data_IF_520738775318
#
_entry.id   IF_520738775318
#
_cell.length_a   1.000
_cell.length_b   1.000
_cell.length_c   1.000
_cell.angle_alpha   90.00
_cell.angle_beta   90.00
_cell.angle_gamma   90.00
#
_symmetry.space_group_name_H-M   'P 1'
#
loop_
_entity.id
_entity.type
_entity.pdbx_description
1 polymer ?
#
# COMPACT_ATOMS: atom_id res chain seq x y z
N UNK A 1 27.08 2.19 7.60
CA UNK A 1 26.77 1.17 6.87
C UNK A 1 26.35 1.86 5.48
N UNK A 2 26.73 3.01 5.46
CA UNK A 2 26.00 3.87 3.72
C UNK A 2 27.03 3.77 2.63
N UNK A 3 28.25 3.43 2.88
CA UNK A 3 29.08 3.48 1.63
C UNK A 3 28.88 2.27 0.84
N UNK A 4 28.50 1.38 0.98
CA UNK A 4 28.64 0.08 0.10
C UNK A 4 27.38 0.10 -0.84
N UNK A 5 26.32 0.83 -0.56
CA UNK A 5 24.88 0.93 -1.29
C UNK A 5 25.33 1.52 -2.48
N UNK A 6 25.84 3.20 -2.44
CA UNK A 6 26.17 4.17 -3.66
C UNK A 6 26.99 3.37 -4.89
N UNK A 7 28.02 2.69 -3.81
CA UNK A 7 28.84 1.39 -5.07
C UNK A 7 28.35 0.61 -5.85
N UNK A 8 27.42 -0.14 -5.20
CA UNK A 8 26.26 -0.92 -5.71
C UNK A 8 25.66 -0.57 -6.84
N UNK A 9 25.02 0.56 -6.61
CA UNK A 9 24.01 1.40 -7.08
C UNK A 9 25.15 1.98 -8.83
N UNK A 10 26.31 2.20 -8.29
CA UNK A 10 27.21 3.42 -9.27
C UNK A 10 27.77 1.54 -10.39
N UNK A 11 27.95 0.94 -9.62
CA UNK A 11 28.65 -0.35 -10.65
C UNK A 11 27.05 -0.95 -11.64
N UNK A 12 25.63 -0.69 -11.14
CA UNK A 12 24.95 -1.27 -11.85
C UNK A 12 24.64 -0.49 -13.04
N UNK A 13 24.60 0.78 -12.70
CA UNK A 13 24.57 2.12 -14.20
C UNK A 13 25.74 1.61 -14.76
N UNK A 14 26.83 1.42 -14.24
CA UNK A 14 28.24 1.58 -14.96
C UNK A 14 28.25 0.12 -16.07
N UNK A 15 27.92 -0.85 -15.57
CA UNK A 15 27.41 -2.21 -16.35
C UNK A 15 26.18 -1.54 -17.64
N UNK A 16 25.41 -1.17 -17.22
CA UNK A 16 24.46 -0.97 -18.45
C UNK A 16 25.35 0.02 -19.56
N UNK A 17 25.47 1.07 -19.00
CA UNK A 17 26.52 2.50 -19.99
C UNK A 17 27.73 1.58 -20.94
N UNK A 18 28.17 0.17 -20.58
CA UNK A 18 28.91 -0.46 -21.54
C UNK A 18 28.59 -1.42 -22.65
N UNK A 19 26.80 -1.31 -23.06
CA UNK A 19 26.66 -2.32 -24.11
C UNK A 19 25.21 -1.85 -24.30
N UNK A 20 24.03 -1.62 -23.73
CA UNK A 20 22.64 -1.43 -23.29
C UNK A 20 22.12 -0.12 -23.96
N UNK A 21 21.41 0.61 -25.08
CA UNK A 21 21.09 1.75 -25.13
C UNK A 21 19.76 2.10 -24.19
N UNK A 22 19.91 2.73 -23.11
CA UNK A 22 19.24 3.12 -22.45
C UNK A 22 18.12 3.70 -22.79
N UNK A 23 16.35 3.22 -22.84
CA UNK A 23 15.36 4.37 -23.26
C UNK A 23 15.10 5.01 -22.96
N UNK A 24 14.43 6.10 -23.55
CA UNK A 24 14.59 7.25 -23.70
C UNK A 24 13.05 7.81 -22.48
N UNK A 25 12.35 6.76 -22.48
CA UNK A 25 11.28 7.37 -21.45
C UNK A 25 10.91 5.86 -21.06
N UNK A 26 9.67 5.90 -19.91
CA UNK A 26 9.28 5.02 -19.12
C UNK A 26 8.15 3.86 -20.55
N UNK A 27 7.74 5.21 -21.42
CA UNK A 27 6.19 4.30 -22.30
C UNK A 27 7.43 4.04 -23.21
N UNK A 28 8.95 4.30 -23.91
CA UNK A 28 9.57 3.95 -24.79
C UNK A 28 9.97 2.12 -24.56
N UNK A 29 10.29 2.55 -23.12
CA UNK A 29 10.57 0.92 -22.20
C UNK A 29 9.50 0.17 -22.32
N UNK A 30 8.45 0.79 -22.12
CA UNK A 30 7.35 -0.34 -22.20
C UNK A 30 6.72 -0.97 -23.39
N UNK A 31 6.61 -0.53 -24.87
CA UNK A 31 6.51 -0.47 -26.05
C UNK A 31 7.55 -1.26 -26.64
N UNK A 32 8.50 -1.20 -25.98
CA UNK A 32 9.96 -2.24 -26.79
C UNK A 32 9.84 -3.99 -26.35
N UNK A 33 8.96 -3.88 -24.91
CA UNK A 33 8.94 -4.81 -23.92
C UNK A 33 8.03 -5.99 -24.13
N UNK A 34 8.44 -6.99 -24.82
CA UNK A 34 6.99 -7.96 -25.34
C UNK A 34 6.13 -8.39 -24.13
N UNK A 35 6.49 -8.41 -23.64
CA UNK A 35 5.74 -9.14 -21.82
C UNK A 35 4.94 -7.96 -21.25
N UNK A 36 4.66 -6.71 -22.05
CA UNK A 36 4.14 -5.19 -21.35
C UNK A 36 3.39 -5.17 -22.89
N UNK A 37 3.16 -5.97 -23.62
CA UNK A 37 2.51 -5.29 -25.25
C UNK A 37 0.91 -5.30 -24.90
N UNK A 38 0.36 -5.69 -23.61
CA UNK A 38 -0.61 -5.01 -23.40
C UNK A 38 -1.23 -4.17 -22.91
N UNK A 39 -0.55 -3.71 -21.93
CA UNK A 39 -0.29 -2.47 -21.24
C UNK A 39 -0.18 -1.83 -22.06
N UNK A 40 1.06 -1.47 -22.94
CA UNK A 40 1.34 -0.71 -23.88
C UNK A 40 -0.10 -0.41 -24.94
N UNK A 41 -0.59 -1.15 -25.76
CA UNK A 41 -2.15 -0.99 -25.90
C UNK A 41 -2.97 -0.12 -25.19
N UNK A 42 -3.47 -0.31 -23.96
CA UNK A 42 -4.05 0.31 -23.21
C UNK A 42 -3.56 1.42 -23.32
N UNK A 43 -2.24 1.65 -22.56
CA UNK A 43 -2.21 2.90 -22.32
C UNK A 43 -2.01 4.21 -23.88
N UNK A 44 -1.71 3.57 -24.75
CA UNK A 44 -1.64 4.33 -26.34
C UNK A 44 -3.59 4.61 -26.65
N UNK A 45 -4.64 3.90 -25.90
CA UNK A 45 -5.63 4.27 -25.89
C UNK A 45 -6.22 5.25 -25.44
N UNK A 46 -5.08 6.08 -24.75
CA UNK A 46 -5.33 7.55 -24.29
C UNK A 46 -3.97 8.07 -24.18
N UNK A 47 -4.42 8.76 -25.38
CA UNK A 47 -3.05 9.81 -25.96
C UNK A 47 -2.14 11.21 -24.90
N UNK A 48 -3.52 11.89 -24.11
CA UNK A 48 -3.01 12.32 -23.43
C UNK A 48 -2.08 11.83 -21.63
N UNK A 49 -2.59 10.92 -21.34
CA UNK A 49 -2.13 9.85 -20.25
C UNK A 49 -0.63 9.37 -20.80
N UNK A 50 -0.58 8.90 -21.90
CA UNK A 50 0.62 8.33 -23.03
C UNK A 50 1.36 9.25 -23.02
N UNK A 51 1.04 10.59 -22.98
CA UNK A 51 1.98 11.60 -22.73
C UNK A 51 2.42 11.93 -21.40
N UNK A 52 1.53 11.71 -20.33
CA UNK A 52 2.29 11.91 -18.80
C UNK A 52 3.11 10.96 -18.62
N UNK A 53 2.69 9.37 -19.16
CA UNK A 53 3.37 8.33 -18.84
C UNK A 53 5.23 8.68 -19.71
N UNK A 54 5.09 9.30 -20.41
CA UNK A 54 6.57 9.41 -21.64
C UNK A 54 7.15 10.64 -20.36
N UNK A 55 6.91 11.46 -19.80
CA UNK A 55 7.14 12.54 -19.13
C UNK A 55 7.36 12.45 -17.73
N UNK A 56 7.22 11.09 -17.01
CA UNK A 56 7.62 11.08 -15.61
C UNK A 56 9.01 10.71 -15.53
N UNK A 57 9.61 10.85 -14.12
CA UNK A 57 11.10 10.76 -13.86
C UNK A 57 11.16 10.73 -12.67
N UNK A 58 11.68 10.18 -11.77
CA UNK A 58 12.43 9.72 -10.78
C UNK A 58 11.43 8.65 -10.17
N UNK A 59 10.97 7.61 -11.13
CA UNK A 59 10.19 6.95 -10.23
C UNK A 59 10.67 5.50 -10.52
N UNK A 60 10.27 4.60 -9.94
CA UNK A 60 10.09 3.19 -10.25
C UNK A 60 8.46 2.73 -10.82
N UNK A 61 8.53 2.10 -12.11
CA UNK A 61 7.28 1.03 -12.49
C UNK A 61 7.16 -0.01 -12.38
N UNK A 62 6.02 -0.59 -11.39
CA UNK A 62 6.32 -2.03 -11.30
C UNK A 62 4.99 -2.42 -12.43
N UNK A 63 5.09 -2.59 -13.22
CA UNK A 63 4.85 -2.96 -14.68
C UNK A 63 3.82 -4.48 -14.61
N UNK A 64 2.48 -4.42 -15.24
CA UNK A 64 2.09 -5.82 -14.96
C UNK A 64 2.17 -6.34 -16.22
N UNK A 65 2.26 -7.61 -16.25
CA UNK A 65 2.54 -8.26 -17.37
C UNK A 65 1.60 -8.84 -18.12
N UNK A 66 1.58 -8.81 -19.72
CA UNK A 66 0.53 -9.28 -20.20
C UNK A 66 -0.23 -10.83 -19.44
N UNK A 67 0.49 -11.42 -19.08
CA UNK A 67 -0.17 -12.69 -18.14
C UNK A 67 -1.53 -12.33 -16.55
N UNK A 68 -0.29 -10.88 -16.04
CA UNK A 68 -0.84 -10.34 -15.47
C UNK A 68 -2.80 -9.78 -15.65
N UNK A 69 -2.29 -9.14 -16.44
CA UNK A 69 -3.42 -8.19 -17.24
C UNK A 69 -4.56 -9.22 -17.73
N UNK A 70 -4.16 -9.90 -18.28
CA UNK A 70 -5.34 -11.66 -18.59
C UNK A 70 -5.80 -12.50 -17.68
N UNK A 71 -4.82 -12.28 -16.69
CA UNK A 71 -5.93 -13.19 -15.36
C UNK A 71 -6.46 -11.83 -14.49
N UNK A 72 -6.22 -10.28 -14.67
CA UNK A 72 -7.50 -9.78 -13.89
C UNK A 72 -8.63 -9.37 -14.51
N UNK A 73 -8.26 -9.38 -16.19
CA UNK A 73 -9.24 -10.01 -16.97
C UNK A 73 -10.68 -10.77 -16.71
N UNK A 74 -9.85 -12.08 -16.45
CA UNK A 74 -10.34 -13.59 -16.31
C UNK A 74 -11.21 -13.28 -14.82
N UNK A 75 -10.70 -12.71 -13.70
CA UNK A 75 -11.16 -12.30 -12.51
C UNK A 75 -12.43 -11.43 -12.61
N UNK A 76 -12.54 -10.48 -13.56
CA UNK A 76 -13.43 -9.37 -13.62
C UNK A 76 -14.05 -9.35 -14.61
N UNK A 77 -14.31 -9.93 -15.30
CA UNK A 77 -15.44 -10.31 -16.67
C UNK A 77 -16.37 -9.27 -16.72
N UNK A 78 -17.23 -8.85 -15.83
CA UNK A 78 -18.42 -7.65 -16.18
C UNK A 78 -17.66 -6.31 -15.87
N UNK A 79 -16.59 -6.18 -15.53
CA UNK A 79 -16.30 -5.00 -14.90
C UNK A 79 -14.92 -4.24 -15.75
N UNK A 80 -13.88 -5.45 -16.46
CA UNK A 80 -12.77 -4.97 -16.70
C UNK A 80 -12.84 -3.98 -18.07
N UNK A 81 -13.94 -4.11 -19.17
CA UNK A 81 -14.12 -3.28 -20.31
C UNK A 81 -14.36 -2.15 -19.66
N UNK A 82 -15.03 -1.86 -18.63
CA UNK A 82 -15.30 -0.51 -17.90
C UNK A 82 -14.06 0.50 -17.40
N UNK A 83 -13.27 -0.56 -16.65
CA UNK A 83 -12.33 -0.39 -16.12
C UNK A 83 -11.10 0.28 -17.19
N UNK A 84 -10.86 -0.19 -18.02
CA UNK A 84 -9.72 -0.06 -19.27
C UNK A 84 -10.95 1.16 -20.30
N UNK A 85 -11.91 1.19 -20.11
CA UNK A 85 -12.31 2.44 -21.43
C UNK A 85 -12.40 3.80 -20.43
N UNK A 86 -12.32 3.86 -19.41
CA UNK A 86 -12.84 4.98 -18.83
C UNK A 86 -10.82 5.51 -18.04
N UNK A 87 -10.67 7.02 -18.72
CA UNK A 87 -9.09 7.20 -18.06
C UNK A 87 -9.08 7.41 -16.80
N UNK A 88 -10.73 7.92 -16.16
CA UNK A 88 -9.91 8.23 -14.53
C UNK A 88 -9.92 6.60 -14.05
N UNK A 89 -10.59 5.82 -14.44
CA UNK A 89 -10.07 4.40 -13.82
C UNK A 89 -9.11 3.72 -14.06
N UNK A 90 -8.68 3.50 -15.01
CA UNK A 90 -7.79 3.36 -15.81
C UNK A 90 -6.24 4.19 -15.63
N UNK A 91 -6.29 5.22 -15.17
CA UNK A 91 -5.10 5.90 -14.59
C UNK A 91 -4.80 6.06 -13.51
N UNK A 92 -5.95 5.49 -12.59
CA UNK A 92 -5.88 5.47 -10.80
C UNK A 92 -4.95 3.91 -10.64
N UNK A 93 -5.29 2.86 -11.65
CA UNK A 93 -5.18 1.66 -11.43
C UNK A 93 -3.72 2.01 -11.40
N UNK A 94 -3.66 2.36 -12.99
CA UNK A 94 -1.38 2.48 -13.39
C UNK A 94 -1.01 3.57 -12.50
N UNK A 95 -1.28 4.35 -11.94
CA UNK A 95 -0.42 5.20 -11.11
C UNK A 95 -0.86 4.48 -10.10
N UNK A 96 -1.16 3.81 -9.10
CA UNK A 96 -0.99 3.20 -7.93
C UNK A 96 0.73 1.95 -8.23
N UNK A 97 0.89 1.99 -9.83
CA UNK A 97 2.04 1.05 -10.05
C UNK A 97 3.50 2.00 -10.52
N UNK A 98 3.26 3.28 -10.35
CA UNK A 98 4.37 4.47 -10.66
C UNK A 98 4.48 4.70 -9.26
N UNK A 99 5.73 4.24 -8.44
CA UNK A 99 6.16 5.25 -7.29
C UNK A 99 7.73 6.02 -7.47
N UNK A 100 7.19 7.13 -6.69
CA UNK A 100 8.27 8.15 -6.53
C UNK A 100 9.35 7.62 -6.17
N UNK A 101 10.79 7.66 -6.75
CA UNK A 101 11.81 7.73 -6.43
C UNK A 101 12.14 6.60 -7.43
N UNK A 102 13.94 6.31 -8.12
CA UNK A 102 14.33 5.36 -8.72
C UNK A 102 15.06 4.21 -8.21
N UNK A 103 14.12 3.54 -7.63
CA UNK A 103 14.86 2.24 -6.70
C UNK A 103 14.77 0.88 -7.77
N UNK A 104 15.88 0.56 -7.05
CA UNK A 104 16.67 -0.80 -7.78
C UNK A 104 16.38 -1.78 -6.86
N UNK A 105 16.40 -3.37 -7.49
CA UNK A 105 16.40 -4.23 -6.46
C UNK A 105 17.42 -4.63 -5.49
N UNK A 106 18.77 -4.94 -5.51
CA UNK A 106 19.32 -4.76 -4.35
C UNK A 106 19.46 -3.82 -2.92
N UNK A 107 18.75 -2.61 -3.53
CA UNK A 107 18.07 -1.79 -2.33
C UNK A 107 17.25 -2.41 -1.47
N UNK A 108 16.36 -3.39 -1.77
CA UNK A 108 15.65 -4.06 -0.76
C UNK A 108 16.00 -5.02 -0.09
N UNK A 109 16.51 -4.90 0.93
CA UNK A 109 17.35 -6.23 1.79
C UNK A 109 16.19 -7.33 2.53
N UNK A 110 16.21 -8.30 2.39
CA UNK A 110 15.93 -9.16 2.96
C UNK A 110 15.40 -8.59 4.23
N UNK A 111 14.27 -9.24 4.89
CA UNK A 111 13.80 -8.65 6.28
C UNK A 111 13.70 -7.44 6.31
N UNK A 112 13.66 -5.99 5.53
CA UNK A 112 13.16 -5.00 5.27
C UNK A 112 11.71 -4.57 4.85
N UNK A 113 10.97 -4.00 5.13
CA UNK A 113 9.75 -3.28 4.35
C UNK A 113 9.96 -2.15 3.92
N UNK A 114 9.37 -1.78 3.02
CA UNK A 114 9.83 -0.45 2.15
C UNK A 114 8.37 -0.11 1.95
N UNK A 115 7.88 1.16 2.47
CA UNK A 115 6.62 2.06 2.00
C UNK A 115 6.78 3.23 0.50
N UNK A 116 6.40 2.87 -0.46
CA UNK A 116 7.02 3.83 -1.51
C UNK A 116 5.78 4.71 -1.57
N UNK A 117 5.25 5.80 -1.59
CA UNK A 117 4.69 6.68 -1.95
C UNK A 117 4.75 6.77 -3.62
N UNK A 118 3.49 5.85 -4.10
CA UNK A 118 2.80 6.26 -5.50
C UNK A 118 2.06 7.67 -6.33
N UNK A 119 2.14 7.54 -7.52
CA UNK A 119 1.68 8.77 -8.03
C UNK A 119 0.60 9.19 -8.08
N UNK A 120 -0.32 7.61 -7.44
CA UNK A 120 -1.82 7.43 -7.37
C UNK A 120 -1.85 8.85 -6.11
N UNK A 121 -2.53 10.12 -6.48
CA UNK A 121 -2.64 11.16 -5.61
C UNK A 121 -4.37 11.77 -5.90
N UNK A 122 -5.31 11.05 -6.74
CA UNK A 122 -6.87 10.87 -6.84
C UNK A 122 -7.26 11.07 -5.47
N UNK A 123 -7.69 12.37 -5.07
CA UNK A 123 -8.27 12.22 -3.81
C UNK A 123 -9.62 11.21 -3.94
N UNK A 124 -10.17 11.01 -4.74
CA UNK A 124 -11.63 9.95 -4.93
C UNK A 124 -11.54 8.70 -5.00
N UNK A 125 -10.04 8.22 -4.84
CA UNK A 125 -9.54 6.57 -4.34
C UNK A 125 -8.24 6.12 -3.75
N UNK A 126 -7.46 7.54 -2.92
CA UNK A 126 -6.75 7.45 -2.15
C UNK A 126 -6.96 8.69 -1.43
N UNK A 127 -6.80 8.57 0.00
CA UNK A 127 -6.38 9.96 0.66
C UNK A 127 -5.18 10.00 2.15
N UNK A 128 -4.42 9.54 1.16
CA UNK A 128 -3.14 9.79 2.05
C UNK A 128 -2.44 10.61 1.69
N UNK A 129 -1.82 11.18 2.48
CA UNK A 129 -1.24 12.60 2.01
C UNK A 129 0.45 12.21 1.59
N UNK A 130 0.99 12.70 0.27
CA UNK A 130 1.96 12.16 -0.38
C UNK A 130 1.65 11.39 -1.51
N UNK A 131 0.29 10.61 -1.44
CA UNK A 131 -0.02 9.72 -2.41
C UNK A 131 -0.14 8.56 -1.77
N UNK A 132 -1.04 7.73 -2.44
CA UNK A 132 -1.60 5.95 -2.24
C UNK A 132 0.03 5.72 -1.66
N UNK A 133 0.07 4.19 -1.10
CA UNK A 133 1.13 3.73 -0.68
C UNK A 133 1.25 2.27 -1.04
N UNK A 134 2.30 1.89 -1.94
CA UNK A 134 3.01 0.60 -1.94
C UNK A 134 4.13 -0.41 -0.92
N UNK A 135 3.48 -1.19 -0.25
CA UNK A 135 4.80 -2.28 0.10
C UNK A 135 5.27 -3.02 0.02
N UNK A 136 6.12 -3.00 -0.29
CA UNK A 136 7.48 -4.06 -1.11
C UNK A 136 8.09 -4.26 0.18
N UNK A 137 8.98 -5.77 -0.20
CA UNK A 137 9.56 -6.85 0.97
C UNK A 137 10.36 -7.87 -0.15
N UNK A 138 11.44 -7.67 0.41
CA UNK A 138 12.46 -9.18 -0.19
C UNK A 138 12.30 -10.29 0.71
N UNK A 139 12.08 -10.80 -0.48
CA UNK A 139 11.83 -12.67 0.09
C UNK A 139 13.03 -13.66 -0.80
N UNK A 140 13.69 -13.70 0.33
CA UNK A 140 14.91 -14.24 -0.35
C UNK A 140 15.12 -13.22 -1.59
N UNK A 141 14.96 -13.82 -2.99
CA UNK A 141 15.55 -12.93 -4.37
C UNK A 141 14.19 -12.68 -5.04
N UNK A 142 13.12 -12.91 -4.38
CA UNK A 142 11.65 -12.58 -5.10
C UNK A 142 11.69 -11.05 -4.21
N UNK A 143 11.24 -10.38 -4.86
CA UNK A 143 10.61 -8.72 -4.57
C UNK A 143 9.10 -9.23 -4.50
N UNK A 144 8.02 -8.81 -2.98
CA UNK A 144 6.68 -9.03 -3.14
C UNK A 144 6.50 -7.60 -2.51
N UNK A 145 5.11 -7.02 -3.70
CA UNK A 145 4.87 -5.84 -3.71
C UNK A 145 3.07 -5.81 -3.62
N UNK A 146 3.05 -4.85 -2.76
CA UNK A 146 2.14 -4.98 -2.75
C UNK A 146 1.08 -3.68 -1.66
N UNK A 147 -0.64 -3.50 -2.39
CA UNK A 147 -1.17 -2.71 -2.21
C UNK A 147 -2.11 -3.16 -1.05
N UNK A 148 -2.49 -4.84 -1.00
CA UNK A 148 -3.57 -5.26 0.32
C UNK A 148 -2.77 -6.36 0.66
N UNK A 149 -3.18 -7.00 1.49
CA UNK A 149 -3.06 -7.99 2.24
C UNK A 149 -3.60 -9.47 1.79
N UNK A 150 -3.58 -9.56 0.59
CA UNK A 150 -4.79 -10.90 0.58
C UNK A 150 -4.19 -11.49 -1.50
N UNK A 151 -3.17 -10.00 -2.15
CA UNK A 151 -3.01 -10.89 -3.45
C UNK A 151 -1.70 -10.28 -4.01
N UNK A 152 -0.32 -10.04 -3.38
CA UNK A 152 0.67 -9.48 -3.24
C UNK A 152 1.09 -10.01 -4.70
N UNK A 153 1.66 -8.84 -5.77
CA UNK A 153 2.91 -9.56 -6.76
C UNK A 153 4.11 -9.52 -6.74
N UNK A 154 4.76 -10.19 -7.48
CA UNK A 154 5.83 -10.51 -7.61
C UNK A 154 6.25 -10.31 -8.97
N UNK A 155 7.78 -9.63 -8.54
CA UNK A 155 8.63 -8.87 -9.72
C UNK A 155 9.00 -10.83 -10.41
N UNK A 156 8.78 -10.01 -11.41
CA UNK A 156 8.97 -11.60 -12.69
C UNK A 156 10.70 -10.77 -13.17
N UNK A 157 10.36 -10.01 -13.85
CA UNK A 157 11.60 -8.96 -14.64
C UNK A 157 12.30 -8.08 -13.91
N UNK A 158 13.52 -7.74 -13.38
CA UNK A 158 13.61 -6.90 -12.44
C UNK A 158 15.03 -5.62 -12.82
N UNK A 159 14.84 -4.37 -13.03
CA UNK A 159 16.04 -3.30 -12.73
C UNK A 159 16.32 -3.00 -14.45
N UNK A 160 14.68 -2.87 -15.14
CA UNK A 160 14.62 -2.18 -16.12
C UNK A 160 14.71 -1.00 -16.48
N UNK A 161 16.54 -0.21 -17.08
CA UNK A 161 16.34 1.06 -17.04
C UNK A 161 15.83 2.51 -17.70
N UNK A 162 15.19 3.20 -17.81
CA UNK A 162 14.97 4.19 -18.67
C UNK A 162 15.55 5.18 -18.66
N UNK A 163 15.56 6.71 -19.02
CA UNK A 163 16.46 8.06 -18.53
C UNK A 163 15.46 8.65 -17.71
N UNK A 164 14.57 7.84 -16.91
CA UNK A 164 13.64 8.61 -16.04
C UNK A 164 13.35 7.61 -14.77
N UNK A 165 13.81 6.54 -14.89
CA UNK A 165 14.01 5.65 -13.52
C UNK A 165 13.95 4.07 -14.11
N UNK A 166 13.32 3.68 -13.17
CA UNK A 166 13.04 1.93 -13.27
C UNK A 166 12.09 1.20 -13.58
N UNK A 167 12.28 0.30 -14.29
CA UNK A 167 11.55 -0.34 -14.45
C UNK A 167 10.88 -2.00 -13.77
N UNK A 168 10.10 -2.67 -13.29
CA UNK A 168 10.14 -3.83 -12.66
C UNK A 168 8.70 -4.55 -13.26
N UNK A 169 9.38 -5.74 -14.05
CA UNK A 169 8.06 -6.60 -14.11
C UNK A 169 7.34 -7.29 -13.68
N UNK A 170 5.68 -7.07 -13.35
CA UNK A 170 4.84 -8.02 -12.16
C UNK A 170 4.20 -8.89 -12.53
N UNK A 171 3.75 -9.73 -11.90
CA UNK A 171 3.15 -11.22 -12.43
C UNK A 171 1.41 -11.02 -11.86
N UNK A 172 0.97 -9.55 -11.12
CA UNK A 172 -0.04 -9.38 -11.23
C UNK A 172 -0.50 -7.65 -11.61
N UNK A 173 -1.83 -7.60 -11.45
CA UNK A 173 -2.03 -6.32 -11.06
C UNK A 173 -2.60 -5.70 -9.58
N UNK A 174 -1.70 -4.83 -9.26
CA UNK A 174 -1.93 -4.46 -7.75
C UNK A 174 -3.05 -3.60 -7.80
N UNK A 175 -4.27 -3.89 -6.56
CA UNK A 175 -5.19 -2.82 -6.56
C UNK A 175 -5.24 -1.93 -6.09
N UNK A 176 -6.09 -1.32 -5.98
CA UNK A 176 -6.70 0.33 -5.10
C UNK A 176 -6.87 -0.30 -3.95
N UNK A 177 -6.36 0.38 -2.85
CA UNK A 177 -6.50 -0.02 -0.83
C UNK A 177 -7.88 0.41 -0.99
N UNK A 178 -8.91 -0.91 -0.75
CA UNK A 178 -10.07 -0.28 0.20
C UNK A 178 -10.20 0.27 0.88
N UNK A 179 -11.68 1.12 1.28
CA UNK A 179 -11.83 1.61 2.38
C UNK A 179 -11.43 1.10 3.86
N UNK A 180 -11.12 1.60 4.88
CA UNK A 180 -11.10 1.46 6.01
C UNK A 180 -12.49 0.80 6.71
N UNK A 181 -13.77 1.07 6.36
CA UNK A 181 -14.54 0.33 7.03
C UNK A 181 -14.46 -0.74 5.94
N UNK A 182 -14.26 -0.94 4.85
CA UNK A 182 -14.40 -2.27 4.03
C UNK A 182 -13.40 -3.63 4.82
N UNK A 183 -12.18 -2.94 4.83
CA UNK A 183 -11.24 -3.93 5.42
C UNK A 183 -11.13 -4.14 6.77
N UNK A 184 -11.61 -3.64 7.43
CA UNK A 184 -11.53 -3.85 8.75
C UNK A 184 -12.85 -4.49 9.29
N UNK A 185 -14.32 -4.67 8.23
CA UNK A 185 -15.40 -5.31 8.07
C UNK A 185 -14.91 -6.89 7.75
N UNK A 186 -13.95 -7.15 7.39
CA UNK A 186 -13.33 -8.23 6.23
C UNK A 186 -12.94 -9.22 7.44
N UNK A 187 -13.38 -10.65 7.36
CA UNK A 187 -13.30 -11.52 8.60
C UNK A 187 -11.92 -11.66 8.57
N UNK A 188 -11.20 -11.94 6.83
CA UNK A 188 -9.62 -12.23 6.76
C UNK A 188 -8.63 -11.75 7.95
N UNK A 189 -9.38 -10.59 8.40
CA UNK A 189 -8.06 -9.66 9.00
C UNK A 189 -8.37 -9.58 10.88
N UNK A 190 -8.81 -10.59 10.83
CA UNK A 190 -9.74 -10.66 12.37
C UNK A 190 -9.66 -9.21 13.28
N UNK A 191 -10.28 -8.22 12.67
CA UNK A 191 -10.51 -7.26 12.94
C UNK A 191 -12.51 -6.98 12.83
N UNK A 192 -13.15 -8.03 12.15
CA UNK A 192 -14.99 -7.47 12.51
C UNK A 192 -15.20 -7.18 13.63
N UNK A 193 -15.32 -7.76 14.63
CA UNK A 193 -15.80 -6.85 15.39
C UNK A 193 -15.77 -5.45 15.91
N UNK A 194 -14.56 -5.02 15.89
CA UNK A 194 -14.29 -3.36 15.48
C UNK A 194 -14.92 -2.88 14.87
N UNK A 195 -15.23 -3.32 13.24
CA UNK A 195 -16.02 -2.64 12.07
C UNK A 195 -17.37 -2.55 12.50
N UNK A 196 -17.72 -3.48 13.00
CA UNK A 196 -19.32 -3.83 13.71
C UNK A 196 -19.48 -2.95 14.91
N UNK A 197 -18.87 -2.24 15.63
CA UNK A 197 -18.90 -1.65 16.78
C UNK A 197 -18.34 0.02 16.03
N UNK A 198 -17.84 0.36 15.07
CA UNK A 198 -17.84 1.22 14.74
C UNK A 198 -18.88 1.66 14.10
N UNK A 199 -19.62 0.83 13.17
CA UNK A 199 -20.74 0.39 12.49
C UNK A 199 -22.10 1.05 13.71
N UNK A 200 -22.04 0.40 14.92
CA UNK A 200 -22.88 0.42 16.12
C UNK A 200 -22.99 1.90 16.51
N UNK A 201 -21.47 2.46 16.17
CA UNK A 201 -20.90 3.72 16.54
C UNK A 201 -21.53 4.74 15.82
N UNK A 202 -22.08 4.92 14.57
CA UNK A 202 -21.92 5.43 13.15
C UNK A 202 -20.65 6.17 13.09
N UNK A 203 -19.69 5.92 13.28
CA UNK A 203 -18.40 6.30 12.96
C UNK A 203 -17.85 5.49 11.20
N UNK A 204 -18.50 4.46 11.06
CA UNK A 204 -17.62 4.16 9.66
C UNK A 204 -17.57 5.17 8.75
N UNK A 205 -18.52 5.97 8.19
CA UNK A 205 -18.32 6.86 6.77
C UNK A 205 -17.70 8.07 7.72
N UNK A 206 -17.65 8.78 8.85
CA UNK A 206 -17.06 9.41 8.86
C UNK A 206 -15.16 9.46 9.10
N UNK A 207 -14.85 8.20 9.51
CA UNK A 207 -13.53 7.92 9.45
C UNK A 207 -12.99 7.59 8.00
N UNK A 208 -13.52 6.64 7.23
CA UNK A 208 -13.42 6.75 5.67
C UNK A 208 -12.90 7.73 4.73
N UNK A 209 -13.70 8.94 5.59
CA UNK A 209 -13.33 10.28 4.91
C UNK A 209 -12.54 10.99 5.32
N UNK A 210 -11.56 10.42 6.82
CA UNK A 210 -10.89 11.35 7.33
C UNK A 210 -9.41 10.95 6.28
N UNK A 211 -8.64 11.94 6.64
CA UNK A 211 -7.53 12.00 5.70
C UNK A 211 -6.38 10.91 6.82
N UNK A 212 -5.21 10.01 6.12
CA UNK A 212 -4.13 10.16 7.31
C UNK A 212 -4.48 9.40 8.51
N UNK A 213 -4.91 8.04 8.50
CA UNK A 213 -5.04 7.60 9.87
C UNK A 213 -4.19 6.13 10.18
N UNK A 214 -3.99 6.52 11.63
CA UNK A 214 -3.62 5.19 11.71
C UNK A 214 -4.37 4.65 12.90
N UNK A 215 -5.19 3.35 12.42
CA UNK A 215 -5.91 2.29 13.15
C UNK A 215 -5.58 1.41 13.51
N UNK A 216 -5.23 1.16 15.39
CA UNK A 216 -4.84 0.22 15.97
C UNK A 216 -6.33 -0.81 16.43
N UNK A 217 -6.57 -1.74 15.77
CA UNK A 217 -7.80 -2.42 15.92
C UNK A 217 -7.63 -3.69 17.14
N UNK A 218 -8.35 -4.08 18.07
CA UNK A 218 -8.48 -4.79 18.80
C UNK A 218 -8.69 -6.12 18.10
N UNK A 219 -8.13 -7.34 18.30
CA UNK A 219 -8.97 -8.48 17.43
C UNK A 219 -9.76 -8.54 17.84
N UNK A 220 -10.99 -9.48 17.37
CA UNK A 220 -11.73 -10.05 17.46
C UNK A 220 -11.69 -11.15 18.89
N UNK A 221 -10.69 -11.74 19.06
CA UNK A 221 -10.08 -12.30 20.69
C UNK A 221 -10.25 -11.54 21.43
N UNK A 222 -9.46 -10.12 21.26
CA UNK A 222 -9.40 -9.01 22.11
C UNK A 222 -10.81 -8.39 22.89
N UNK A 223 -12.16 -8.18 21.36
CA UNK A 223 -13.79 -8.34 21.92
C UNK A 223 -13.93 -9.27 22.91
N UNK A 224 -13.62 -10.56 22.71
CA UNK A 224 -14.61 -11.86 23.54
C UNK A 224 -14.00 -11.56 24.65
N UNK A 225 -12.86 -11.73 25.15
CA UNK A 225 -12.09 -11.70 26.28
C UNK A 225 -12.45 -10.35 27.09
N UNK A 226 -12.95 -9.42 26.32
CA UNK A 226 -13.18 -7.92 27.21
C UNK A 226 -14.91 -8.51 27.70
N UNK A 227 -15.07 -9.47 27.06
CA UNK A 227 -16.97 -9.37 27.72
C UNK A 227 -17.69 -8.17 27.05
N UNK A 228 -17.86 -7.69 25.97
CA UNK A 228 -17.89 -6.35 25.77
C UNK A 228 -19.33 -6.99 24.71
N UNK A 229 -20.41 -6.87 25.44
CA UNK A 229 -21.75 -7.45 24.50
C UNK A 229 -22.15 -6.12 23.43
N UNK A 230 -22.28 -6.10 22.42
CA UNK A 230 -23.19 -4.80 21.33
C UNK A 230 -23.90 -4.49 22.09
N UNK A 231 -23.94 -3.64 23.18
CA UNK A 231 -25.24 -3.03 23.60
C UNK A 231 -25.02 -2.86 24.97
N UNK A 232 -23.66 -3.30 25.75
CA UNK A 232 -23.87 -2.98 27.22
C UNK A 232 -23.09 -1.45 27.30
N UNK A 233 -22.34 -0.92 26.19
CA UNK A 233 -21.87 0.35 26.39
C UNK A 233 -22.57 1.42 26.05
N UNK A 234 -23.45 2.84 26.22
CA UNK A 234 -23.53 3.63 26.22
C UNK A 234 -22.96 4.17 25.05
N UNK A 235 -23.64 4.42 23.39
CA UNK A 235 -23.35 5.36 22.37
C UNK A 235 -22.04 5.68 22.51
N UNK A 236 -22.32 7.26 22.92
CA UNK A 236 -20.98 7.91 23.82
C UNK A 236 -19.78 7.82 23.85
N UNK A 237 -19.82 6.37 24.98
CA UNK A 237 -19.02 5.72 25.82
C UNK A 237 -17.89 4.91 24.61
N UNK A 238 -18.63 4.21 23.81
CA UNK A 238 -18.47 3.39 22.56
C UNK A 238 -17.54 4.16 21.92
N UNK A 239 -18.56 5.00 21.16
CA UNK A 239 -17.30 6.01 19.89
C UNK A 239 -16.18 6.65 20.76
N UNK A 240 -16.17 6.73 22.48
CA UNK A 240 -15.00 7.61 22.95
C UNK A 240 -13.88 6.38 22.77
N UNK A 241 -14.84 5.25 23.43
CA UNK A 241 -13.42 3.48 23.22
C UNK A 241 -13.00 3.58 21.91
N UNK A 242 -13.27 3.57 20.37
CA UNK A 242 -13.31 3.27 19.39
C UNK A 242 -12.50 4.54 18.41
N UNK A 243 -13.00 6.08 19.20
CA UNK A 243 -11.66 6.77 18.95
C UNK A 243 -10.59 7.16 19.27
N UNK A 244 -10.09 6.11 20.59
CA UNK A 244 -9.21 5.82 21.26
C UNK A 244 -7.97 5.01 21.05
N UNK A 245 -8.63 4.37 19.64
CA UNK A 245 -8.01 3.58 19.02
C UNK A 245 -7.27 3.93 17.90
N UNK A 246 -7.45 5.16 17.34
CA UNK A 246 -7.29 6.12 16.10
C UNK A 246 -6.14 7.50 16.39
N UNK A 247 -5.42 7.25 15.76
CA UNK A 247 -4.61 8.22 15.83
C UNK A 247 -4.45 9.06 14.13
N UNK A 248 -4.86 10.14 14.05
CA UNK A 248 -5.23 11.01 13.70
C UNK A 248 -4.03 11.83 12.65
N UNK A 249 -4.01 12.22 11.42
CA UNK A 249 -3.50 12.94 10.92
C UNK A 249 -2.21 12.20 9.94
N UNK A 250 -1.60 10.93 10.97
CA UNK A 250 -0.33 10.72 10.33
C UNK A 250 -0.83 8.91 10.29
N UNK A 251 0.22 8.85 8.90
CA UNK A 251 -0.16 7.21 8.68
C UNK A 251 1.29 6.22 9.14
N UNK A 252 1.23 5.78 10.31
CA UNK A 252 2.30 5.08 10.73
C UNK A 252 2.74 3.44 10.38
N UNK A 253 3.32 3.61 9.83
CA UNK A 253 3.57 1.55 9.64
C UNK A 253 4.73 1.06 10.37
N UNK A 254 4.66 0.14 10.26
CA UNK A 254 5.36 -0.95 11.48
C UNK A 254 6.79 -0.22 11.36
N UNK A 255 7.52 0.30 10.29
CA UNK A 255 9.34 0.87 10.47
C UNK A 255 8.89 2.22 10.50
N UNK A 256 7.55 2.88 10.49
CA UNK A 256 7.85 4.42 11.36
C UNK A 256 6.75 4.40 12.50
N UNK A 257 5.94 3.63 13.45
CA UNK A 257 5.82 3.11 14.73
C UNK A 257 7.11 3.13 15.76
N UNK A 258 7.34 4.99 15.74
CA UNK A 258 8.45 4.78 17.05
C UNK A 258 7.83 5.01 18.45
N UNK A 259 8.79 4.46 19.12
CA UNK A 259 8.56 4.29 20.66
C UNK A 259 8.26 6.02 21.51
N UNK A 260 7.03 5.40 21.73
CA UNK A 260 6.87 7.22 22.39
C UNK A 260 5.55 7.09 22.57
N UNK A 261 4.87 8.40 23.02
CA UNK A 261 3.42 8.44 23.43
C UNK A 261 2.64 9.12 22.10
N UNK A 262 1.74 8.83 21.45
CA UNK A 262 0.80 9.04 20.61
C UNK A 262 -0.60 9.67 21.31
N UNK A 263 -1.15 11.08 20.61
CA UNK A 263 -2.63 11.74 20.65
C UNK A 263 -3.37 11.06 19.91
N UNK A 264 -4.73 10.42 20.63
CA UNK A 264 -5.97 9.30 19.81
C UNK A 264 -6.68 10.29 19.48
N UNK A 265 -8.01 10.29 18.62
CA UNK A 265 -8.96 11.22 17.87
C UNK A 265 -9.74 11.36 19.40
N UNK A 266 -9.83 10.41 20.39
CA UNK A 266 -10.65 10.41 22.07
C UNK A 266 -10.05 11.98 22.40
N UNK A 267 -8.47 11.93 22.36
CA UNK A 267 -7.91 12.66 23.26
C UNK A 267 -6.94 12.02 24.06
N UNK A 268 -7.57 10.91 23.89
CA UNK A 268 -6.42 9.86 24.99
C UNK A 268 -5.19 9.39 24.60
N UNK A 269 -4.09 9.46 25.45
CA UNK A 269 -2.86 8.94 25.07
C UNK A 269 -2.55 7.43 25.32
N UNK A 270 -1.83 7.07 24.11
CA UNK A 270 -1.29 5.46 23.71
C UNK A 270 0.28 5.76 23.61
N UNK A 271 0.57 4.56 24.56
CA UNK A 271 2.36 4.77 24.63
C UNK A 271 2.73 3.37 23.49
N UNK A 272 3.59 3.74 22.52
CA UNK A 272 4.24 2.37 21.75
C UNK A 272 5.66 2.33 22.08
N UNK A 273 6.03 1.41 22.38
CA UNK A 273 7.16 0.25 22.56
C UNK A 273 6.95 -0.46 21.98
N UNK A 274 8.70 -1.34 21.81
CA UNK A 274 8.84 -1.86 20.96
C UNK A 274 10.08 -2.82 21.68
N UNK A 275 10.39 -4.32 21.39
CA UNK A 275 11.45 -5.17 21.59
C UNK A 275 11.53 -6.04 20.49
N UNK A 276 12.84 -6.97 21.02
CA UNK A 276 13.04 -7.80 20.80
C UNK A 276 11.65 -8.76 19.72
N UNK A 277 10.75 -9.09 20.47
CA UNK A 277 9.43 -9.79 20.34
C UNK A 277 8.58 -9.30 19.49
N UNK A 278 8.33 -7.44 19.42
CA UNK A 278 7.58 -7.00 18.52
C UNK A 278 7.06 -5.52 18.69
N UNK A 279 6.29 -5.28 18.44
CA UNK A 279 6.03 -3.67 18.64
C UNK A 279 4.34 -4.15 19.66
N UNK A 280 4.38 -2.86 20.55
CA UNK A 280 3.24 -3.08 21.45
C UNK A 280 2.70 -1.66 21.56
N UNK A 281 1.49 -1.41 22.01
CA UNK A 281 0.75 0.03 21.78
C UNK A 281 0.09 -0.33 23.37
N UNK A 282 0.30 -0.07 24.75
CA UNK A 282 0.00 -0.15 25.71
C UNK A 282 0.09 -1.67 26.64
N UNK A 283 1.20 -2.19 25.68
CA UNK A 283 1.71 -3.06 26.62
C UNK A 283 0.48 -4.51 25.73
N UNK A 284 -0.31 -4.48 24.73
CA UNK A 284 -1.38 -4.87 23.93
C UNK A 284 -0.60 -5.12 22.52
N UNK A 285 0.35 -7.12 21.77
CA UNK A 285 0.88 -6.61 21.13
C UNK A 285 0.50 -6.82 19.63
N UNK A 286 1.42 -6.16 18.91
CA UNK A 286 0.25 -6.09 17.42
C UNK A 286 1.20 -7.63 16.82
N UNK A 287 -0.56 -8.11 16.04
CA UNK A 287 -0.59 -9.52 15.52
C UNK A 287 -0.49 -9.14 14.19
N UNK A 288 -0.99 -8.06 13.61
CA UNK A 288 -0.89 -8.03 12.11
C UNK A 288 -0.78 -6.49 11.84
N UNK A 289 0.76 -7.00 10.71
CA UNK A 289 1.03 -5.26 10.72
C UNK A 289 0.24 -4.77 9.20
N UNK A 290 0.81 -3.23 9.23
CA UNK A 290 0.42 -2.63 7.46
C UNK A 290 -0.86 -3.07 6.98
N UNK A 291 -1.63 -3.33 7.04
CA UNK A 291 -2.99 -3.73 6.19
C UNK A 291 -3.41 -2.13 5.76
N UNK A 292 -2.50 -1.53 4.13
CA UNK A 292 -2.74 -0.75 3.71
C UNK A 292 -4.28 -0.41 3.57
N UNK A 293 -5.19 1.09 3.83
CA UNK A 293 -6.32 1.14 3.00
C UNK A 293 -6.49 2.61 1.95
N UNK A 294 -7.28 2.94 2.00
CA UNK A 294 -7.28 3.95 1.09
C UNK A 294 -6.79 5.05 1.71
N UNK A 295 -7.31 5.34 2.91
CA UNK A 295 -6.99 6.68 3.89
C UNK A 295 -5.61 6.54 4.91
N UNK A 296 -5.35 5.16 5.14
CA UNK A 296 -4.32 5.19 6.04
C UNK A 296 -3.82 3.79 6.33
N UNK A 297 -3.35 3.13 7.61
CA UNK A 297 -3.02 1.74 7.67
C UNK A 297 -3.66 1.57 8.83
N UNK A 298 -3.95 0.26 8.81
CA UNK A 298 -4.69 -0.46 9.82
C UNK A 298 -3.57 -1.40 10.46
N UNK A 299 -3.36 -1.60 11.94
CA UNK A 299 -2.40 -2.34 12.76
C UNK A 299 -3.48 -3.49 13.86
N UNK A 300 -3.50 -4.70 13.72
CA UNK A 300 -4.29 -5.63 14.73
C UNK A 300 -3.77 -5.71 15.91
N UNK A 301 -4.03 -5.57 17.15
CA UNK A 301 -3.82 -5.76 18.11
C UNK A 301 -4.04 -6.59 18.72
N UNK A 302 -3.72 -7.36 19.85
CA UNK A 302 -3.91 -8.63 20.88
C UNK A 302 -4.89 -8.02 21.87
N UNK A 303 -5.29 -6.81 21.87
CA UNK A 303 -5.75 -6.40 23.31
C UNK A 303 -6.67 -4.78 22.85
N UNK A 304 -7.23 -4.15 23.99
CA UNK A 304 -7.78 -2.95 23.40
C UNK A 304 -6.36 -1.75 24.02
N UNK A 305 -6.15 -1.24 23.02
CA UNK A 305 -5.04 0.34 23.44
C UNK A 305 -5.59 0.99 23.99
N UNK A 306 -6.70 0.92 25.21
CA UNK A 306 -7.05 2.09 26.25
C UNK A 306 -7.21 1.21 27.51
#
# INVERSE_FOLDING_TARGET
MQINSFLAVGTFLLRYTLGGQVDSSLLALIDQTPDLSTLATIIHGFPEYAAAVANVTNVTCFAPSNEALARFADAHQDTYQQLFSRLEVFSAIFDIHIVVGAHYSPEFRPGETWFLHTVLTDESVSNVTGGQVVKVRSIYDTLEVSTDAKSPAHVIQKDRCFAGGTLQVIDAVMGIPSSLSSVIADNAFMAASFGQALTAANLSTTLDLQSNLTVLVPSNKAFEQANLSRGDMGQELLAYVLQSHIIPGEVLYSNMLAVGTWTTLSGAKIRIDQDASGIYVNGARIQVEDLLVANGVVHVIDSFAV
#
